data_IF_791528888900
#
_entry.id   IF_791528888900
#
_cell.length_a   1.000
_cell.length_b   1.000
_cell.length_c   1.000
_cell.angle_alpha   90.00
_cell.angle_beta   90.00
_cell.angle_gamma   90.00
#
_symmetry.space_group_name_H-M   'P 1'
#
loop_
_entity.id
_entity.type
_entity.pdbx_description
1 polymer ?
#
# COMPACT_ATOMS: atom_id res chain seq x y z
N UNK A 1 57.08 19.77 -19.65
CA UNK A 1 56.19 19.04 -20.41
C UNK A 1 55.48 18.32 -18.95
N UNK A 2 54.90 18.13 -18.79
CA UNK A 2 54.08 16.78 -17.75
C UNK A 2 53.82 17.77 -16.68
N UNK A 3 52.24 18.18 -16.64
CA UNK A 3 51.44 18.58 -15.50
C UNK A 3 50.56 17.24 -15.08
N UNK A 4 49.79 16.68 -16.20
CA UNK A 4 48.63 15.70 -16.71
C UNK A 4 49.08 14.63 -15.72
N UNK A 5 50.00 13.92 -15.25
CA UNK A 5 50.38 12.72 -14.69
C UNK A 5 50.68 12.86 -12.51
N UNK A 6 50.91 14.08 -12.67
CA UNK A 6 51.10 14.94 -11.15
C UNK A 6 49.68 15.50 -10.53
N UNK A 7 48.59 16.22 -11.63
CA UNK A 7 47.50 16.32 -11.33
C UNK A 7 46.71 15.16 -11.73
N UNK A 8 46.70 13.73 -12.32
CA UNK A 8 45.67 13.05 -11.57
C UNK A 8 45.20 12.38 -10.69
N UNK A 9 46.36 11.59 -9.96
CA UNK A 9 45.77 11.29 -8.31
C UNK A 9 44.79 12.60 -7.77
N UNK A 10 44.99 13.66 -7.99
CA UNK A 10 44.30 14.75 -7.19
C UNK A 10 42.96 14.69 -7.84
N UNK A 11 43.00 14.84 -9.03
CA UNK A 11 41.39 15.08 -9.76
C UNK A 11 40.16 13.49 -9.82
N UNK A 12 41.08 12.25 -9.28
CA UNK A 12 40.74 10.70 -8.93
C UNK A 12 40.04 11.55 -7.54
N UNK A 13 40.81 11.55 -6.64
CA UNK A 13 40.57 11.83 -5.15
C UNK A 13 39.18 12.45 -5.28
N UNK A 14 39.02 13.79 -5.70
CA UNK A 14 37.78 14.68 -6.38
C UNK A 14 36.57 13.92 -6.38
N UNK A 15 36.77 13.18 -7.87
CA UNK A 15 35.90 12.49 -7.95
C UNK A 15 35.21 11.47 -7.15
N UNK A 16 36.49 10.68 -6.26
CA UNK A 16 35.94 9.98 -5.19
C UNK A 16 35.18 10.32 -4.36
N UNK A 17 35.25 11.61 -4.05
CA UNK A 17 34.82 12.63 -2.91
C UNK A 17 33.25 12.83 -3.45
N UNK A 18 32.90 13.34 -4.32
CA UNK A 18 31.56 13.22 -5.23
C UNK A 18 30.88 11.90 -5.72
N UNK A 19 31.35 10.92 -5.78
CA UNK A 19 31.00 9.34 -5.37
C UNK A 19 30.63 8.44 -4.30
N UNK A 20 31.49 9.45 -3.32
CA UNK A 20 30.80 8.69 -1.87
C UNK A 20 29.74 10.03 -1.66
N UNK A 21 29.63 11.19 -1.96
CA UNK A 21 28.88 11.95 -1.30
C UNK A 21 27.39 11.76 -2.20
N UNK A 22 27.25 11.28 -3.15
CA UNK A 22 26.11 10.84 -4.20
C UNK A 22 25.85 9.35 -3.68
N UNK A 23 26.66 8.69 -2.93
CA UNK A 23 26.10 7.53 -2.36
C UNK A 23 25.72 7.85 -1.04
N UNK A 24 25.79 8.52 -0.62
CA UNK A 24 25.33 9.02 0.71
C UNK A 24 24.09 9.37 0.55
N UNK A 25 23.90 10.43 -0.09
CA UNK A 25 22.58 11.00 -0.78
C UNK A 25 21.77 9.88 -1.19
N UNK A 26 22.14 8.94 -1.81
CA UNK A 26 20.99 8.03 -2.29
C UNK A 26 20.91 7.24 -1.29
N UNK A 27 21.40 7.17 -0.17
CA UNK A 27 21.33 6.35 0.94
C UNK A 27 19.82 7.26 1.87
N UNK A 28 20.17 8.24 1.73
CA UNK A 28 19.15 9.03 2.50
C UNK A 28 17.89 9.31 1.83
N UNK A 29 17.95 9.60 0.56
CA UNK A 29 16.62 9.46 -0.35
C UNK A 29 16.06 8.21 -0.05
N UNK A 30 16.55 7.01 -0.09
CA UNK A 30 15.83 5.36 0.07
C UNK A 30 14.82 5.51 1.50
N UNK A 31 15.60 6.24 2.47
CA UNK A 31 15.12 6.59 3.93
C UNK A 31 14.11 7.29 4.15
N UNK A 32 13.60 8.43 2.84
CA UNK A 32 12.63 8.79 3.12
C UNK A 32 11.60 8.10 2.89
N UNK A 33 10.10 8.18 3.66
CA UNK A 33 9.20 8.34 3.45
C UNK A 33 8.18 8.44 2.42
N UNK A 34 8.22 7.54 1.53
CA UNK A 34 7.65 7.72 0.44
C UNK A 34 6.17 8.00 0.86
N UNK A 35 5.61 9.32 0.82
CA UNK A 35 4.33 9.71 0.83
C UNK A 35 3.40 9.00 -0.48
N UNK A 36 3.04 8.27 0.13
CA UNK A 36 2.20 7.09 -0.97
C UNK A 36 0.80 8.05 -0.89
N UNK A 37 0.26 8.53 -2.53
CA UNK A 37 -1.19 9.49 -2.67
C UNK A 37 -2.26 8.47 -1.79
N UNK A 38 -3.21 8.64 -1.05
CA UNK A 38 -4.14 8.70 -0.89
C UNK A 38 -5.14 7.69 -1.75
N UNK A 39 -4.99 9.15 -2.50
CA UNK A 39 -6.45 8.73 -3.53
C UNK A 39 -5.67 8.11 -4.91
N UNK A 40 -6.14 6.99 -5.56
CA UNK A 40 -5.27 6.37 -5.89
C UNK A 40 -6.08 5.92 -7.59
N UNK A 41 -4.82 5.41 -8.46
CA UNK A 41 -5.50 5.12 -9.97
C UNK A 41 -5.88 4.03 -10.31
N UNK A 42 -6.11 3.35 -11.62
CA UNK A 42 -6.20 1.99 -11.79
C UNK A 42 -5.19 1.79 -11.58
N UNK A 43 -4.12 1.89 -12.26
CA UNK A 43 -2.46 1.41 -12.14
C UNK A 43 -2.28 0.72 -11.24
N UNK A 44 -2.32 2.04 -9.59
CA UNK A 44 -2.18 1.94 -8.13
C UNK A 44 -3.25 0.33 -7.74
N UNK A 45 -4.23 0.27 -7.90
CA UNK A 45 -5.33 -0.71 -7.79
C UNK A 45 -4.68 -2.16 -8.35
N UNK A 46 -4.22 -2.37 -9.87
CA UNK A 46 -3.21 -3.53 -10.22
C UNK A 46 -2.40 -3.58 -9.55
N UNK A 47 -1.33 -2.93 -9.14
CA UNK A 47 -0.20 -3.17 -8.05
C UNK A 47 -0.40 -3.43 -6.74
N UNK A 48 -1.32 -2.77 -6.55
CA UNK A 48 -2.11 -3.28 -5.03
C UNK A 48 -2.60 -4.90 -4.88
N UNK A 49 -3.88 -5.08 -6.04
CA UNK A 49 -4.21 -6.21 -5.92
C UNK A 49 -3.65 -7.57 -6.87
N UNK A 50 -2.54 -7.23 -7.63
CA UNK A 50 -2.23 -8.25 -8.89
C UNK A 50 -2.90 -8.09 -9.78
N UNK A 51 -3.94 -7.93 -9.57
CA UNK A 51 -5.13 -8.11 -10.76
C UNK A 51 -4.93 -7.45 -11.69
N UNK A 52 -5.22 -8.10 -13.34
CA UNK A 52 -5.14 -6.85 -14.70
C UNK A 52 -6.37 -6.15 -14.31
N UNK A 53 -6.42 -5.28 -15.07
CA UNK A 53 -7.17 -4.04 -15.28
C UNK A 53 -8.31 -4.10 -15.73
N UNK A 54 -8.79 -5.61 -16.69
CA UNK A 54 -9.82 -5.84 -17.11
C UNK A 54 -10.23 -6.73 -15.85
N UNK A 55 -9.64 -7.51 -14.84
CA UNK A 55 -10.25 -8.27 -14.16
C UNK A 55 -10.98 -6.57 -13.00
N UNK A 56 -9.69 -6.03 -12.72
CA UNK A 56 -10.39 -4.64 -11.84
C UNK A 56 -12.03 -4.32 -12.13
N UNK A 57 -11.55 -3.67 -13.59
CA UNK A 57 -13.05 -3.26 -14.23
C UNK A 57 -14.46 -4.14 -14.29
N UNK A 58 -13.86 -5.26 -14.55
CA UNK A 58 -14.88 -6.24 -14.21
C UNK A 58 -15.41 -5.85 -12.37
N UNK A 59 -14.10 -6.18 -11.49
CA UNK A 59 -14.88 -5.89 -9.95
C UNK A 59 -15.86 -5.02 -9.76
N UNK A 60 -15.20 -3.64 -10.43
CA UNK A 60 -15.59 -2.12 -10.25
C UNK A 60 -17.61 -2.63 -10.79
N UNK A 61 -17.76 -3.41 -11.70
CA UNK A 61 -18.77 -3.68 -12.35
C UNK A 61 -19.70 -4.51 -11.57
N UNK A 62 -19.20 -5.58 -11.29
CA UNK A 62 -19.80 -5.89 -10.26
C UNK A 62 -19.81 -5.48 -8.51
N UNK A 63 -19.60 -4.51 -8.50
CA UNK A 63 -19.77 -4.08 -7.28
C UNK A 63 -18.76 -4.49 -6.24
N UNK A 64 -17.43 -5.47 -6.39
CA UNK A 64 -16.67 -6.51 -5.77
C UNK A 64 -15.61 -5.46 -5.07
N UNK A 65 -14.93 -5.05 -5.66
CA UNK A 65 -13.93 -4.18 -5.47
C UNK A 65 -14.49 -2.32 -4.88
N UNK A 66 -14.40 -1.66 -3.88
CA UNK A 66 -14.16 -0.31 -3.41
C UNK A 66 -13.97 1.02 -4.38
N UNK A 67 -14.70 1.72 -4.97
CA UNK A 67 -14.31 2.63 -5.80
C UNK A 67 -15.66 3.92 -5.49
N UNK A 68 -15.47 5.25 -5.83
CA UNK A 68 -15.59 6.11 -5.86
C UNK A 68 -15.90 6.96 -7.52
N UNK A 69 -17.20 7.62 -7.61
CA UNK A 69 -17.16 8.42 -8.94
C UNK A 69 -17.06 10.39 -8.28
N UNK A 70 -16.56 10.45 -8.82
CA UNK A 70 -16.10 12.25 -8.73
C UNK A 70 -17.50 12.95 -8.80
N UNK A 71 -17.79 13.79 -7.86
CA UNK A 71 -18.74 14.91 -7.35
C UNK A 71 -19.33 15.30 -8.60
N UNK A 72 -18.57 15.91 -9.52
CA UNK A 72 -18.81 16.46 -10.61
C UNK A 72 -18.91 15.87 -11.87
N UNK A 73 -19.61 14.77 -11.52
CA UNK A 73 -20.20 13.37 -12.80
C UNK A 73 -19.11 12.69 -14.08
N UNK A 74 -17.70 13.03 -13.43
CA UNK A 74 -16.53 12.58 -14.41
C UNK A 74 -16.70 10.81 -14.34
N UNK A 75 -16.39 10.01 -15.96
CA UNK A 75 -16.29 9.15 -15.74
C UNK A 75 -14.61 8.45 -15.13
N UNK A 76 -14.40 8.74 -14.45
CA UNK A 76 -12.77 8.35 -14.06
C UNK A 76 -13.25 7.83 -12.77
N UNK A 77 -12.66 6.60 -12.40
CA UNK A 77 -12.76 5.42 -11.37
C UNK A 77 -11.79 6.90 -9.96
N UNK A 78 -12.21 6.61 -9.08
CA UNK A 78 -11.69 7.02 -7.80
C UNK A 78 -11.74 5.93 -6.47
N UNK A 79 -10.15 5.78 -6.24
CA UNK A 79 -9.70 4.55 -5.43
C UNK A 79 -9.52 5.41 -4.21
N UNK A 80 -9.81 4.87 -3.13
CA UNK A 80 -8.85 5.16 -2.13
C UNK A 80 -8.23 4.00 -1.52
N UNK A 81 -6.60 4.83 -1.23
CA UNK A 81 -5.95 2.98 -1.38
C UNK A 81 -6.17 2.39 0.67
N UNK A 82 -6.54 3.34 1.25
CA UNK A 82 -7.27 2.71 2.62
C UNK A 82 -8.55 1.53 2.37
N UNK A 83 -9.36 1.88 1.36
CA UNK A 83 -10.70 1.29 1.49
C UNK A 83 -9.87 -0.09 0.72
N UNK A 84 -8.86 -0.37 -0.41
CA UNK A 84 -8.37 -0.99 -0.89
C UNK A 84 -7.66 -1.86 0.02
N UNK A 85 -6.72 -1.52 0.67
CA UNK A 85 -5.84 -2.37 1.68
C UNK A 85 -6.63 -2.90 2.52
N UNK A 86 -8.10 -2.13 3.01
CA UNK A 86 -8.53 -2.67 3.64
C UNK A 86 -9.51 -4.08 3.38
N UNK A 87 -10.22 -3.97 2.40
CA UNK A 87 -10.67 -4.41 1.62
C UNK A 87 -9.52 -5.87 1.01
N UNK A 88 -8.59 -5.51 1.10
CA UNK A 88 -7.52 -6.73 0.80
C UNK A 88 -7.17 -7.95 1.96
N UNK A 89 -7.39 -7.03 2.91
CA UNK A 89 -7.23 -7.96 4.59
C UNK A 89 -8.19 -8.88 4.42
N UNK A 90 -9.37 -8.59 3.99
CA UNK A 90 -10.70 -9.09 4.22
C UNK A 90 -11.12 -9.20 5.31
N UNK A 91 -12.14 -10.40 5.86
CA UNK A 91 -12.66 -10.46 7.22
C UNK A 91 -11.32 -11.79 7.56
N UNK A 92 -10.95 -11.39 8.41
CA UNK A 92 -10.19 -12.47 9.11
C UNK A 92 -11.17 -13.63 9.64
N UNK A 93 -10.89 -15.13 9.18
CA UNK A 93 -11.81 -15.71 9.36
C UNK A 93 -12.33 -16.39 10.59
N UNK A 94 -13.09 -15.98 11.04
CA UNK A 94 -13.73 -16.42 13.09
C UNK A 94 -12.92 -17.71 13.22
N UNK A 95 -11.71 -17.50 14.19
CA UNK A 95 -11.37 -18.56 14.87
C UNK A 95 -12.29 -19.43 15.33
N UNK A 96 -11.66 -20.96 15.44
CA UNK A 96 -12.80 -22.03 15.97
C UNK A 96 -12.79 -21.75 17.56
N UNK A 97 -11.68 -21.01 18.01
CA UNK A 97 -11.87 -20.44 19.39
C UNK A 97 -13.13 -18.95 19.72
N UNK A 98 -13.00 -18.19 19.23
CA UNK A 98 -13.99 -16.90 19.10
C UNK A 98 -15.17 -17.58 18.91
N UNK A 99 -15.50 -18.73 17.92
CA UNK A 99 -16.31 -18.76 17.25
C UNK A 99 -17.34 -19.53 18.61
N UNK A 100 -16.54 -20.46 19.23
CA UNK A 100 -16.99 -21.51 20.75
C UNK A 100 -17.28 -19.97 21.96
N UNK A 101 -16.35 -19.09 21.66
CA UNK A 101 -16.75 -18.21 23.12
C UNK A 101 -17.81 -17.21 22.53
N UNK A 102 -18.38 -16.75 21.56
CA UNK A 102 -19.34 -16.21 21.05
C UNK A 102 -20.68 -17.52 21.30
N UNK A 103 -20.92 -18.62 20.83
CA UNK A 103 -22.36 -19.37 20.65
C UNK A 103 -22.26 -19.86 22.52
N UNK A 104 -21.05 -19.84 23.09
CA UNK A 104 -21.33 -20.05 24.67
C UNK A 104 -21.76 -19.02 25.46
N UNK A 105 -21.55 -17.53 24.82
CA UNK A 105 -22.05 -16.37 25.74
C UNK A 105 -23.71 -16.47 25.18
N UNK A 106 -24.12 -16.41 23.79
CA UNK A 106 -25.17 -16.65 23.48
C UNK A 106 -26.06 -17.29 24.25
N UNK A 107 -25.95 -18.99 24.60
CA UNK A 107 -26.21 -19.49 25.68
C UNK A 107 -26.66 -19.17 26.82
N UNK A 108 -25.67 -18.94 27.35
CA UNK A 108 -25.78 -17.89 28.69
C UNK A 108 -26.69 -17.47 28.89
N UNK A 109 -26.81 -16.24 27.55
CA UNK A 109 -27.64 -14.67 27.70
C UNK A 109 -28.99 -15.31 27.51
N UNK A 110 -29.24 -16.47 26.83
CA UNK A 110 -30.46 -17.50 26.51
C UNK A 110 -31.36 -17.84 27.45
N UNK A 111 -30.27 -18.54 28.59
CA UNK A 111 -30.61 -19.22 29.84
C UNK A 111 -31.14 -18.48 31.23
N UNK A 112 -30.52 -17.05 30.72
CA UNK A 112 -30.99 -16.07 31.36
C UNK A 112 -31.83 -14.83 31.14
N UNK A 113 -32.64 -15.09 30.10
CA UNK A 113 -34.05 -14.44 29.86
C UNK A 113 -34.81 -14.94 29.84
N UNK A 114 -34.91 -17.12 30.43
CA UNK A 114 -36.19 -17.35 30.41
C UNK A 114 -36.43 -17.49 31.82
N UNK A 115 -36.02 -16.72 32.89
CA UNK A 115 -35.99 -16.55 34.25
C UNK A 115 -36.74 -15.39 35.03
N UNK A 116 -37.81 -14.36 33.56
CA UNK A 116 -38.37 -13.46 34.46
C UNK A 116 -39.19 -13.52 33.63
#
# INVERSE_FOLDING_TARGET
MNNIIESLPSQVAVLMEEVIAVKGLLLEMRKMPVRESEIIGIEDVCRLTGYAKNTVYQHVHQNKIPYHKPEHGGRKLIFFRSEIENWLKGRKPETSEAYCERKELELYNSMKGGLN
#
